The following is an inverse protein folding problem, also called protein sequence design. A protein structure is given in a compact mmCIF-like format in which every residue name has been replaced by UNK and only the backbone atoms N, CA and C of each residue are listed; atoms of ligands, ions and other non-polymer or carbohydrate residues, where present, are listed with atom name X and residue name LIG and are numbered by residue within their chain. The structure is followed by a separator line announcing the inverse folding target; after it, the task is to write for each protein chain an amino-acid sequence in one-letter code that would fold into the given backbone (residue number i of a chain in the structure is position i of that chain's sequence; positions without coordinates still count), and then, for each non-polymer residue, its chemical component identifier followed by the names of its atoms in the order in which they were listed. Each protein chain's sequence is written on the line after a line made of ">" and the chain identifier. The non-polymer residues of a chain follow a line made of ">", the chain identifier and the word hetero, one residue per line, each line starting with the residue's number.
data_IF_472715799658
#
_entry.id   IF_472715799658
#
_cell.length_a   1.000
_cell.length_b   1.000
_cell.length_c   1.000
_cell.angle_alpha   90.00
_cell.angle_beta   90.00
_cell.angle_gamma   90.00
#
_symmetry.space_group_name_H-M   'P 1'
#
loop_
_entity.id
_entity.type
_entity.pdbx_description
1 polymer ?
#
# COMPACT_ATOMS: atom_id res chain seq x y z
N UNK A 1 3.62 7.38 -19.76
CA UNK A 1 3.93 6.44 -19.20
C UNK A 1 3.31 6.13 -17.72
N UNK A 2 2.40 5.28 -17.47
CA UNK A 2 1.52 5.15 -16.05
C UNK A 2 2.26 4.23 -15.82
N UNK A 3 2.98 4.52 -14.65
CA UNK A 3 3.68 3.23 -14.14
C UNK A 3 2.56 2.38 -12.75
N UNK A 4 2.72 0.84 -13.10
CA UNK A 4 1.63 0.38 -12.40
C UNK A 4 2.25 0.51 -10.72
N UNK A 5 1.30 0.34 -9.87
CA UNK A 5 1.34 0.10 -8.59
C UNK A 5 1.78 -1.13 -7.51
N UNK A 6 3.01 -1.55 -7.26
CA UNK A 6 3.22 -2.93 -7.41
C UNK A 6 3.39 -3.31 -5.82
N UNK A 7 3.32 -2.02 -4.91
CA UNK A 7 3.75 -2.67 -3.81
C UNK A 7 3.77 -1.29 -2.74
N UNK A 8 3.46 -1.31 -1.38
CA UNK A 8 3.40 -0.54 -0.75
C UNK A 8 4.67 -0.24 0.48
N UNK A 9 5.06 0.80 0.81
CA UNK A 9 5.73 0.72 1.91
C UNK A 9 4.95 0.54 3.22
N UNK A 10 5.04 -0.23 4.07
CA UNK A 10 3.96 -0.04 5.32
C UNK A 10 4.58 -0.53 7.00
N UNK A 11 4.41 -0.41 7.77
CA UNK A 11 4.68 -0.35 8.84
C UNK A 11 6.27 -0.86 9.01
N UNK A 12 7.24 -0.09 8.45
CA UNK A 12 8.53 -0.51 7.99
C UNK A 12 8.95 -1.50 7.34
N UNK A 13 8.34 -2.25 6.88
CA UNK A 13 8.46 -3.27 5.33
C UNK A 13 7.51 -3.12 4.40
N UNK A 14 7.92 -3.78 3.17
CA UNK A 14 7.49 -3.44 1.81
C UNK A 14 6.04 -4.70 1.74
N UNK A 15 5.20 -4.36 1.31
CA UNK A 15 3.75 -5.38 1.52
C UNK A 15 2.95 -5.20 0.31
N UNK A 16 2.53 -6.62 -0.55
CA UNK A 16 2.38 -6.81 -1.67
C UNK A 16 0.42 -5.83 -2.07
N UNK A 17 -0.08 -5.58 -2.94
CA UNK A 17 -1.47 -5.27 -2.99
C UNK A 17 -2.26 -5.62 -2.18
N UNK A 18 -2.33 -7.22 -2.47
CA UNK A 18 -3.40 -8.17 -1.79
C UNK A 18 -3.30 -8.13 -0.23
N UNK A 19 -1.73 -7.82 0.41
CA UNK A 19 -1.72 -7.36 1.57
C UNK A 19 -2.03 -6.19 2.31
N UNK A 20 -2.12 -5.27 1.34
CA UNK A 20 -2.48 -4.31 1.78
C UNK A 20 -4.41 -4.07 1.73
N UNK A 21 -4.87 -4.84 0.69
CA UNK A 21 -6.31 -4.68 0.57
C UNK A 21 -6.75 -5.79 1.59
N UNK A 22 -6.18 -7.07 2.16
CA UNK A 22 -6.85 -7.64 3.38
C UNK A 22 -6.56 -6.69 4.80
N UNK A 23 -5.66 -6.09 4.36
CA UNK A 23 -5.02 -5.74 6.31
C UNK A 23 -6.07 -4.15 6.39
N UNK A 24 -6.80 -3.67 5.40
CA UNK A 24 -7.46 -2.24 5.49
C UNK A 24 -8.91 -2.98 5.59
N UNK A 25 -9.51 -4.17 4.96
CA UNK A 25 -10.36 -4.87 5.26
C UNK A 25 -10.46 -5.30 6.46
N UNK A 26 -9.45 -6.41 6.78
CA UNK A 26 -10.12 -6.97 8.24
C UNK A 26 -9.40 -6.33 9.34
N UNK A 27 -8.91 -5.32 9.41
CA UNK A 27 -8.59 -4.24 10.40
C UNK A 27 -9.45 -3.12 10.49
N UNK A 28 -9.60 -2.22 9.37
CA UNK A 28 -10.45 -1.04 9.27
C UNK A 28 -11.69 -1.63 8.91
N UNK A 29 -12.50 -2.19 8.47
CA UNK A 29 -13.61 -3.00 8.48
C UNK A 29 -14.31 -2.38 6.84
N UNK A 30 -13.52 -1.56 5.90
CA UNK A 30 -13.08 -1.42 4.83
C UNK A 30 -13.88 -2.21 3.68
N UNK A 31 -14.70 -2.23 2.93
CA UNK A 31 -15.33 -3.17 2.28
C UNK A 31 -14.53 -3.55 0.97
N UNK A 32 -14.55 -4.68 0.57
CA UNK A 32 -13.65 -5.11 -0.46
C UNK A 32 -13.57 -4.11 -2.01
N UNK A 33 -12.23 -3.39 -1.99
CA UNK A 33 -12.30 -3.08 -3.36
C UNK A 33 -10.74 -3.20 -3.44
N UNK A 34 -10.41 -2.27 -4.30
CA UNK A 34 -8.71 -1.95 -4.87
C UNK A 34 -7.87 -1.22 -3.89
N UNK A 35 -6.57 -1.61 -3.48
CA UNK A 35 -5.88 -1.11 -2.41
C UNK A 35 -5.95 0.41 -2.32
N UNK A 36 -5.86 1.02 -3.71
CA UNK A 36 -6.06 2.65 -3.44
C UNK A 36 -7.15 2.61 -3.24
N UNK A 37 -8.35 2.58 -3.60
CA UNK A 37 -9.88 2.61 -3.33
C UNK A 37 -9.87 2.41 -1.53
N UNK A 38 -9.55 1.29 -1.40
CA UNK A 38 -9.51 1.45 0.14
C UNK A 38 -8.81 1.98 1.00
N UNK A 39 -7.39 2.87 0.31
CA UNK A 39 -6.79 3.97 0.71
C UNK A 39 -7.41 5.33 1.11
N UNK A 40 -7.76 5.49 -0.32
CA UNK A 40 -8.76 6.70 -0.38
C UNK A 40 -10.02 6.79 0.68
N UNK A 41 -10.39 5.51 1.32
CA UNK A 41 -11.85 5.59 2.16
C UNK A 41 -11.11 6.20 3.59
N UNK A 42 -10.09 5.22 3.77
CA UNK A 42 -9.00 5.54 5.02
C UNK A 42 -9.15 7.00 4.89
N UNK A 43 -7.79 7.25 4.28
CA UNK A 43 -7.44 8.71 4.21
C UNK A 43 -9.13 9.56 4.72
N UNK A 44 -9.50 9.21 3.69
CA UNK A 44 -10.89 10.70 4.10
C UNK A 44 -11.50 10.54 5.17
N UNK A 45 -11.64 9.01 5.60
CA UNK A 45 -11.72 9.00 7.14
C UNK A 45 -11.53 8.78 8.23
N UNK A 46 -9.81 9.61 7.98
CA UNK A 46 -9.15 10.06 9.38
C UNK A 46 -8.30 10.97 9.28
N UNK A 47 -8.97 12.00 7.95
CA UNK A 47 -8.33 13.49 7.67
C UNK A 47 -6.92 13.38 7.04
N UNK A 48 -6.49 12.02 6.41
CA UNK A 48 -4.92 12.16 6.07
C UNK A 48 -4.60 12.68 4.50
N UNK A 49 -4.17 13.52 4.25
CA UNK A 49 -3.79 14.46 3.02
C UNK A 49 -2.77 13.44 2.13
N UNK A 50 -3.26 12.28 0.90
CA UNK A 50 -2.21 11.29 0.20
C UNK A 50 -1.93 11.85 -0.31
N UNK A 51 -1.81 13.40 -1.02
CA UNK A 51 -1.24 14.32 -2.04
C UNK A 51 0.18 14.78 -0.90
N UNK A 52 0.42 15.09 0.37
CA UNK A 52 0.66 15.64 1.45
C UNK A 52 1.89 14.62 1.74
N UNK A 53 3.23 14.10 1.44
CA UNK A 53 3.78 13.59 2.41
C UNK A 53 4.47 13.73 3.62
N UNK A 54 4.00 14.98 3.93
CA UNK A 54 4.57 15.41 5.36
C UNK A 54 3.20 15.81 6.69
N UNK A 55 1.73 14.82 6.02
CA UNK A 55 0.29 14.66 6.64
C UNK A 55 0.70 13.38 7.28
N UNK A 56 1.72 12.34 6.71
CA UNK A 56 1.68 10.77 7.07
C UNK A 56 2.76 10.19 7.61
N UNK A 57 3.08 8.92 8.17
CA UNK A 57 3.99 8.49 8.06
C UNK A 57 4.05 7.52 7.79
N UNK A 58 4.71 6.28 6.74
CA UNK A 58 4.38 5.38 6.61
C UNK A 58 4.23 4.02 7.64
N UNK A 59 4.63 4.31 8.39
CA UNK A 59 3.93 3.40 9.98
C UNK A 59 2.31 3.79 10.12
N UNK A 60 1.99 4.71 9.88
CA UNK A 60 0.39 5.22 9.96
C UNK A 60 -0.27 4.98 8.53
N UNK A 61 0.27 5.31 7.51
CA UNK A 61 -0.73 5.25 6.39
C UNK A 61 0.83 4.59 4.69
N UNK A 62 0.01 3.35 4.23
CA UNK A 62 1.02 2.99 2.90
C UNK A 62 1.07 4.20 2.32
N UNK A 63 2.54 3.95 1.99
CA UNK A 63 3.32 4.54 0.79
C UNK A 63 3.34 3.95 -0.58
N UNK A 64 2.66 4.38 -1.98
CA UNK A 64 2.76 3.84 -2.98
C UNK A 64 4.82 3.35 -3.10
N UNK A 65 4.80 2.01 -3.84
CA UNK A 65 5.88 1.74 -4.80
C UNK A 65 5.78 1.39 -6.04
N UNK A 66 5.94 1.79 -7.11
CA UNK A 66 6.11 1.55 -8.82
C UNK A 66 6.86 0.38 -8.85
N UNK A 67 6.55 -0.34 -10.33
CA UNK A 67 7.25 -1.00 -10.48
C UNK A 67 9.02 -0.75 -10.73
N UNK A 68 8.80 0.72 -11.51
CA UNK A 68 10.60 1.21 -11.79
C UNK A 68 11.17 1.79 -10.31
N UNK A 69 10.58 1.65 -9.17
CA UNK A 69 11.43 1.70 -7.82
C UNK A 69 11.76 0.19 -7.44
N UNK A 70 11.02 -0.80 -8.26
CA UNK A 70 11.88 -2.17 -7.92
C UNK A 70 13.17 -2.45 -8.78
N UNK A 71 14.16 -2.78 -7.90
CA UNK A 71 15.46 -3.12 -8.82
C UNK A 71 15.97 -4.39 -9.07
N UNK A 72 15.11 -5.23 -7.88
CA UNK A 72 15.34 -6.75 -7.85
C UNK A 72 14.13 -7.34 -7.49
N UNK A 73 14.19 -9.09 -6.77
CA UNK A 73 12.97 -9.72 -6.42
C UNK A 73 12.60 -8.88 -4.81
N UNK A 74 11.46 -8.42 -4.61
CA UNK A 74 11.07 -8.18 -3.48
C UNK A 74 10.80 -8.94 -2.90
N UNK A 75 10.40 -9.31 -1.48
CA UNK A 75 9.60 -9.82 -0.74
C UNK A 75 8.74 -9.36 0.32
N UNK A 76 7.37 -9.54 0.00
CA UNK A 76 6.66 -9.22 0.95
C UNK A 76 6.97 -9.61 2.62
N UNK A 77 6.49 -8.29 3.51
CA UNK A 77 7.04 -8.67 4.78
C UNK A 77 6.05 -9.15 5.69
N UNK A 78 4.27 -9.08 5.41
CA UNK A 78 3.70 -9.58 5.45
C UNK A 78 3.17 -11.33 5.17
N UNK A 79 2.78 -11.56 4.11
CA UNK A 79 3.01 -13.36 3.46
C UNK A 79 4.07 -13.87 3.16
N UNK A 80 5.65 -12.86 3.12
CA UNK A 80 6.75 -13.67 2.73
C UNK A 80 6.61 -14.53 1.15
N UNK A 81 5.78 -14.25 0.23
CA UNK A 81 6.14 -14.21 -0.94
C UNK A 81 6.43 -13.04 -1.28
N UNK A 82 6.97 -13.87 -3.00
CA UNK A 82 7.93 -12.72 -3.77
C UNK A 82 6.82 -12.02 -4.43
N UNK A 83 7.00 -10.31 -4.32
CA UNK A 83 6.26 -9.59 -5.16
C UNK A 83 6.34 -9.40 -6.80
N UNK A 84 5.19 -10.40 -7.10
CA UNK A 84 5.17 -10.11 -8.59
C UNK A 84 5.67 -8.75 -9.49
N UNK A 85 6.69 -8.85 -10.38
CA UNK A 85 6.59 -7.43 -11.33
C UNK A 85 5.77 -7.79 -12.41
N UNK A 86 4.76 -7.08 -13.09
CA UNK A 86 3.76 -7.84 -14.38
C UNK A 86 4.10 -6.78 -15.38
#
# INVERSE_FOLDING_TARGET
>A
MIYDITAYTFNADIWCVGCVEEHFERNHGIAPATAEDMLDDYAEANGIDRMDEASFDSGDFPKVIFEIDLDEVEICGWCHNEIEID
#
